data_IF_292041554040
#
_entry.id   IF_292041554040
#
_cell.length_a   1.000
_cell.length_b   1.000
_cell.length_c   1.000
_cell.angle_alpha   90.00
_cell.angle_beta   90.00
_cell.angle_gamma   90.00
#
_symmetry.space_group_name_H-M   'P 1'
#
loop_
_entity.id
_entity.type
_entity.pdbx_description
1 polymer ?
#
# COMPACT_ATOMS: atom_id res chain seq x y z
N UNK A 1 3.48 -24.80 -63.67
CA UNK A 1 3.18 -25.50 -62.57
C UNK A 1 3.54 -24.44 -61.27
N UNK A 2 2.74 -23.70 -60.65
CA UNK A 2 3.40 -22.76 -59.46
C UNK A 2 2.69 -23.11 -58.43
N UNK A 3 3.33 -24.04 -57.15
CA UNK A 3 3.30 -24.24 -55.92
C UNK A 3 3.42 -23.14 -55.19
N UNK A 4 1.75 -22.36 -54.92
CA UNK A 4 1.21 -21.69 -53.69
C UNK A 4 1.94 -22.48 -52.10
N UNK A 5 2.58 -22.01 -51.54
CA UNK A 5 2.62 -22.36 -49.82
C UNK A 5 2.11 -21.62 -49.25
N UNK A 6 0.91 -21.93 -48.91
CA UNK A 6 -0.14 -21.04 -47.72
C UNK A 6 0.46 -20.89 -46.16
N UNK A 7 1.36 -19.83 -45.70
CA UNK A 7 1.52 -20.26 -44.53
C UNK A 7 0.46 -19.97 -43.10
N UNK A 8 -0.21 -20.52 -42.66
CA UNK A 8 -0.91 -20.30 -41.92
C UNK A 8 -0.51 -19.79 -40.37
N UNK A 9 -0.13 -18.86 -39.71
CA UNK A 9 -0.29 -18.45 -38.64
C UNK A 9 -0.77 -18.27 -38.01
N UNK A 10 -0.90 -19.28 -37.15
CA UNK A 10 -1.16 -20.12 -35.79
C UNK A 10 -1.75 -18.98 -34.59
N UNK A 11 -2.33 -17.72 -34.41
CA UNK A 11 -2.22 -16.41 -32.60
C UNK A 11 -2.49 -17.93 -32.06
N UNK A 12 -2.02 -18.44 -31.36
CA UNK A 12 -2.14 -18.30 -29.96
C UNK A 12 -1.96 -17.65 -28.96
N UNK A 13 -3.64 -17.09 -28.88
CA UNK A 13 -4.00 -16.28 -27.58
C UNK A 13 -3.96 -16.81 -26.09
N UNK A 14 -2.98 -16.47 -25.47
CA UNK A 14 -2.71 -16.91 -23.89
C UNK A 14 -3.51 -15.97 -23.44
N UNK A 15 -5.01 -16.90 -22.81
CA UNK A 15 -5.76 -16.19 -21.10
C UNK A 15 -5.03 -16.47 -20.62
N UNK A 16 -4.48 -15.57 -20.14
CA UNK A 16 -4.62 -15.60 -18.58
C UNK A 16 -4.96 -15.51 -17.92
N UNK A 17 -5.88 -16.26 -17.07
CA UNK A 17 -6.95 -16.21 -16.31
C UNK A 17 -6.60 -15.91 -14.79
N UNK A 18 -7.21 -14.33 -14.80
CA UNK A 18 -6.79 -14.12 -13.87
C UNK A 18 -7.73 -14.58 -12.32
N UNK A 19 -7.04 -15.13 -11.51
CA UNK A 19 -7.86 -15.92 -10.45
C UNK A 19 -8.88 -14.80 -9.45
N UNK A 20 -9.98 -14.64 -9.33
CA UNK A 20 -10.46 -13.91 -8.23
C UNK A 20 -10.33 -14.09 -7.07
N UNK A 21 -9.39 -13.13 -6.44
CA UNK A 21 -8.71 -13.39 -4.83
C UNK A 21 -7.99 -12.60 -4.94
N UNK A 22 -6.77 -12.05 -5.56
CA UNK A 22 -5.33 -11.43 -5.09
C UNK A 22 -5.63 -10.10 -5.59
N UNK A 23 -6.04 -9.70 -4.01
CA UNK A 23 -5.47 -8.28 -3.39
C UNK A 23 -3.84 -7.93 -4.51
N UNK A 24 -4.01 -7.47 -5.09
CA UNK A 24 -2.06 -6.94 -5.67
C UNK A 24 -2.17 -5.87 -5.73
N UNK A 25 -1.10 -5.85 -4.09
CA UNK A 25 -0.32 -4.50 -3.51
C UNK A 25 0.53 -3.98 -4.74
N UNK A 26 0.24 -2.62 -5.29
CA UNK A 26 1.21 -2.29 -6.04
C UNK A 26 1.70 -0.69 -5.99
N UNK A 27 2.75 -0.28 -6.14
CA UNK A 27 3.77 0.98 -5.75
C UNK A 27 2.62 1.53 -7.21
N UNK A 28 2.46 2.32 -6.88
CA UNK A 28 1.72 3.69 -8.33
C UNK A 28 3.00 5.20 -7.88
N UNK A 29 3.46 5.55 -9.16
CA UNK A 29 3.55 7.31 -9.38
C UNK A 29 2.42 7.68 -10.21
N UNK A 30 2.18 8.87 -9.28
CA UNK A 30 1.09 9.60 -10.29
C UNK A 30 1.72 11.45 -10.27
N UNK A 31 1.39 12.25 -11.26
CA UNK A 31 2.28 13.09 -11.48
C UNK A 31 0.74 14.25 -11.65
N UNK A 32 0.41 15.12 -10.77
CA UNK A 32 -1.25 15.89 -11.05
C UNK A 32 -0.38 17.43 -11.90
N UNK A 33 -0.48 17.73 -12.96
CA UNK A 33 0.25 18.60 -13.64
C UNK A 33 -1.02 19.89 -13.29
N UNK A 34 -1.93 20.26 -12.31
CA UNK A 34 -2.34 21.10 -12.51
C UNK A 34 -2.25 21.97 -10.86
N UNK A 35 -1.65 20.93 -9.95
CA UNK A 35 -0.96 21.08 -8.59
C UNK A 35 0.31 21.39 -8.69
N UNK A 36 0.84 20.89 -9.82
CA UNK A 36 2.42 20.35 -10.12
C UNK A 36 2.95 19.68 -8.82
N UNK A 37 2.52 18.62 -8.63
CA UNK A 37 2.38 17.81 -7.51
C UNK A 37 3.07 16.05 -8.21
N UNK A 38 3.92 15.37 -7.50
CA UNK A 38 4.21 14.00 -7.83
C UNK A 38 3.67 12.83 -6.76
N UNK A 39 2.96 12.24 -6.68
CA UNK A 39 2.58 11.12 -5.46
C UNK A 39 3.00 9.52 -5.83
N UNK A 40 3.97 9.45 -4.72
CA UNK A 40 4.27 8.42 -4.88
C UNK A 40 3.43 7.10 -3.85
N UNK A 41 2.93 6.18 -3.87
CA UNK A 41 2.30 5.55 -3.02
C UNK A 41 2.19 4.11 -3.77
N UNK A 42 2.01 2.88 -2.18
CA UNK A 42 1.76 1.41 -2.41
C UNK A 42 0.34 0.98 -0.92
N UNK A 43 0.06 0.47 -1.77
CA UNK A 43 -0.83 0.05 -1.01
C UNK A 43 -1.22 -1.15 -1.00
N UNK A 44 -1.12 -1.85 0.35
CA UNK A 44 -1.54 -3.03 0.98
C UNK A 44 -2.70 -3.39 1.95
N UNK A 45 -3.89 -3.90 1.12
CA UNK A 45 -4.81 -4.59 1.63
C UNK A 45 -5.01 -5.79 2.73
N UNK A 46 -4.97 -6.10 3.89
CA UNK A 46 -5.09 -7.37 4.69
C UNK A 46 -5.97 -8.00 4.75
N UNK A 47 -6.63 -8.60 4.12
CA UNK A 47 -7.44 -9.37 3.30
C UNK A 47 -8.40 -10.38 4.60
N UNK A 48 -8.00 -10.63 5.59
CA UNK A 48 -8.14 -11.20 6.60
C UNK A 48 -9.91 -10.46 7.22
N UNK A 49 -10.80 -10.58 6.69
CA UNK A 49 -12.00 -10.26 7.54
C UNK A 49 -11.94 -10.88 8.67
N UNK A 50 -12.38 -10.12 9.75
CA UNK A 50 -12.14 -10.54 11.66
C UNK A 50 -13.77 -10.60 11.61
N UNK A 51 -14.36 -10.89 13.01
CA UNK A 51 -15.69 -10.42 13.23
C UNK A 51 -15.54 -8.86 13.56
N UNK A 52 -14.94 -8.34 13.95
CA UNK A 52 -14.36 -7.35 13.81
C UNK A 52 -14.04 -6.32 13.24
N UNK A 53 -13.51 -6.49 12.22
CA UNK A 53 -13.30 -5.56 10.91
C UNK A 53 -13.85 -6.28 10.01
N UNK A 54 -14.25 -5.08 8.69
CA UNK A 54 -14.39 -5.12 7.68
C UNK A 54 -13.13 -5.32 6.64
N UNK A 55 -11.90 -4.31 6.99
CA UNK A 55 -11.12 -4.15 6.23
C UNK A 55 -9.88 -3.73 6.67
N UNK A 56 -8.59 -3.99 6.56
CA UNK A 56 -7.47 -3.11 6.78
C UNK A 56 -6.70 -2.79 5.56
N UNK A 57 -6.26 -1.39 5.38
CA UNK A 57 -5.20 -1.42 4.67
C UNK A 57 -4.25 -0.55 5.56
N UNK A 58 -2.90 -0.75 4.45
CA UNK A 58 -1.75 0.08 4.89
C UNK A 58 -1.57 0.59 3.72
N UNK A 59 -0.68 2.14 4.12
CA UNK A 59 -0.27 2.65 2.55
C UNK A 59 1.20 3.37 3.03
N UNK A 60 1.93 3.03 2.40
CA UNK A 60 2.88 3.75 2.26
C UNK A 60 3.24 5.30 0.69
N UNK A 61 3.56 6.36 1.33
CA UNK A 61 2.93 6.80 0.20
C UNK A 61 4.13 8.45 0.83
N UNK A 62 4.56 9.33 -0.80
CA UNK A 62 5.14 10.46 0.00
C UNK A 62 5.03 11.77 -1.44
N UNK A 63 4.77 12.73 -1.02
CA UNK A 63 3.97 13.42 -2.26
C UNK A 63 5.27 14.87 -2.16
N UNK A 64 5.66 14.99 -3.29
CA UNK A 64 6.42 15.98 -3.98
C UNK A 64 5.72 16.81 -4.39
N UNK A 65 6.46 18.60 -4.34
CA UNK A 65 6.34 19.29 -5.53
C UNK A 65 6.98 18.96 -6.97
N UNK A 66 6.54 19.55 -8.08
CA UNK A 66 7.42 19.35 -9.37
C UNK A 66 7.25 17.68 -9.73
N UNK A 67 7.02 17.29 -10.78
CA UNK A 67 7.78 16.39 -11.68
C UNK A 67 9.29 15.64 -11.10
N UNK A 68 9.70 15.09 -9.94
CA UNK A 68 10.60 14.61 -9.60
C UNK A 68 10.87 13.40 -8.86
N UNK A 69 11.85 12.90 -8.29
CA UNK A 69 12.00 12.20 -7.64
C UNK A 69 12.35 12.71 -6.00
N UNK A 70 12.04 11.43 -5.19
CA UNK A 70 12.29 12.18 -3.80
C UNK A 70 13.17 12.08 -3.34
N UNK A 71 13.93 13.05 -2.58
CA UNK A 71 15.18 13.56 -1.79
C UNK A 71 15.06 12.95 -0.06
N UNK A 72 16.11 13.12 0.01
CA UNK A 72 16.44 13.40 1.65
C UNK A 72 15.76 14.32 2.51
N UNK A 73 15.40 15.34 1.90
CA UNK A 73 14.50 16.36 2.74
C UNK A 73 13.01 16.17 2.44
N UNK A 74 12.45 14.78 1.46
CA UNK A 74 10.91 14.91 1.58
C UNK A 74 10.85 13.86 3.05
N UNK A 75 9.44 13.68 2.83
CA UNK A 75 9.03 12.81 3.97
C UNK A 75 8.04 11.69 2.86
N UNK A 76 7.90 10.51 3.74
CA UNK A 76 7.36 9.21 3.67
C UNK A 76 5.99 9.37 4.87
N UNK A 77 5.03 9.12 4.48
CA UNK A 77 3.59 8.78 5.84
C UNK A 77 3.09 7.51 4.81
N UNK A 78 3.73 6.95 6.89
CA UNK A 78 2.64 5.58 6.42
C UNK A 78 1.48 5.79 7.28
N UNK A 79 0.29 5.21 6.50
CA UNK A 79 -1.07 5.00 7.39
C UNK A 79 -1.22 3.97 7.23
N UNK A 80 -2.62 4.05 8.24
CA UNK A 80 -3.28 2.81 8.29
C UNK A 80 -5.34 2.96 8.25
N UNK A 81 -5.40 2.51 7.73
CA UNK A 81 -7.10 3.12 7.82
C UNK A 81 -7.77 1.37 8.05
N UNK A 82 -8.50 1.56 9.29
CA UNK A 82 -9.38 0.37 9.88
C UNK A 82 -10.88 0.99 9.42
N UNK A 83 -11.43 -0.18 8.74
CA UNK A 83 -13.12 -0.04 9.06
C UNK A 83 -13.62 -1.22 10.20
N UNK A 84 -14.30 -1.02 10.85
CA UNK A 84 -14.74 -1.90 11.78
C UNK A 84 -16.50 -2.32 11.74
N UNK A 85 -17.11 -3.19 12.45
CA UNK A 85 -18.75 -3.70 12.37
C UNK A 85 -19.25 -2.65 13.58
N UNK A 86 -19.94 -2.00 13.36
CA UNK A 86 -20.67 -0.57 14.71
C UNK A 86 -21.05 -2.06 15.26
N UNK A 87 -21.28 -2.85 15.05
CA UNK A 87 -22.07 -3.94 16.27
C UNK A 87 -21.04 -4.51 17.09
N UNK A 88 -19.65 -4.18 17.02
CA UNK A 88 -18.61 -4.35 18.18
C UNK A 88 -18.15 -3.03 18.65
N UNK A 89 -17.72 -3.56 20.08
CA UNK A 89 -17.36 -3.01 20.95
C UNK A 89 -16.27 -1.73 20.47
N UNK A 90 -16.80 -0.52 20.47
CA UNK A 90 -15.90 0.57 20.35
C UNK A 90 -14.69 1.22 21.01
N UNK A 91 -14.45 0.31 22.31
CA UNK A 91 -13.28 0.09 22.76
C UNK A 91 -12.21 -0.54 22.14
N UNK A 92 -12.20 -1.54 21.19
CA UNK A 92 -11.37 -1.94 20.54
C UNK A 92 -10.54 -1.12 19.67
N UNK A 93 -11.58 0.35 19.20
CA UNK A 93 -11.02 1.41 18.21
C UNK A 93 -9.80 2.34 19.19
N UNK A 94 -10.18 2.32 20.15
CA UNK A 94 -8.87 3.12 21.07
C UNK A 94 -7.54 2.46 21.05
N UNK A 95 -7.40 1.64 20.66
CA UNK A 95 -6.06 0.98 21.44
C UNK A 95 -5.56 -0.38 20.43
N UNK A 96 -6.33 -0.35 19.67
CA UNK A 96 -6.32 -1.59 19.05
C UNK A 96 -5.45 -1.46 17.34
N UNK A 97 -4.50 -0.63 17.43
CA UNK A 97 -3.85 -1.02 15.92
C UNK A 97 -2.24 -0.93 16.60
N UNK A 98 -1.49 -2.39 16.63
CA UNK A 98 -0.03 -2.19 16.59
C UNK A 98 0.65 -2.69 15.17
N UNK A 99 1.91 -2.46 15.35
CA UNK A 99 2.63 -2.91 14.10
C UNK A 99 4.02 -3.17 14.64
N UNK A 100 4.69 -4.15 14.29
CA UNK A 100 5.87 -4.45 14.64
C UNK A 100 6.96 -4.59 13.41
N UNK A 101 7.85 -4.04 12.84
CA UNK A 101 8.75 -3.67 12.20
C UNK A 101 10.17 -4.66 12.54
N UNK A 102 10.08 -6.26 12.23
CA UNK A 102 11.09 -6.81 12.02
C UNK A 102 11.28 -7.06 13.90
N UNK A 103 10.23 -7.42 14.35
CA UNK A 103 9.57 -7.83 15.79
C UNK A 103 9.89 -6.18 17.08
N UNK A 104 10.41 -4.88 16.35
CA UNK A 104 10.25 -3.93 17.07
C UNK A 104 8.78 -3.29 16.84
N UNK A 105 8.66 -2.61 18.24
CA UNK A 105 7.11 -1.74 18.14
C UNK A 105 7.13 -0.48 17.29
N UNK A 106 6.29 -0.11 16.42
CA UNK A 106 6.01 0.52 15.52
C UNK A 106 5.16 1.45 15.96
N UNK A 107 4.78 2.66 16.65
CA UNK A 107 4.16 3.21 16.91
C UNK A 107 2.85 3.91 15.90
N UNK A 108 2.05 4.58 15.47
CA UNK A 108 1.11 5.76 14.45
C UNK A 108 0.23 6.22 15.58
N UNK A 109 0.32 7.04 15.40
CA UNK A 109 -0.41 8.12 15.77
C UNK A 109 -2.25 7.98 15.39
N UNK A 110 -3.16 8.08 16.26
CA UNK A 110 -4.35 8.37 15.33
C UNK A 110 -4.02 9.78 14.99
N UNK A 111 -4.45 10.18 13.64
CA UNK A 111 -4.67 11.31 13.20
C UNK A 111 -5.79 12.05 13.15
N UNK A 112 -7.01 10.76 13.29
CA UNK A 112 -8.41 11.69 13.25
C UNK A 112 -9.34 10.98 14.21
N UNK A 113 -10.42 11.85 14.30
CA UNK A 113 -11.54 11.69 15.55
C UNK A 113 -12.25 9.71 14.68
N UNK A 114 -12.39 9.24 14.91
CA UNK A 114 -13.39 7.67 15.15
C UNK A 114 -14.34 9.04 14.10
N UNK A 115 -14.29 8.46 12.46
CA UNK A 115 -15.66 8.87 11.71
C UNK A 115 -16.83 7.64 11.47
N UNK A 116 -18.09 8.05 12.35
CA UNK A 116 -19.13 7.02 12.59
C UNK A 116 -20.01 7.28 11.36
N UNK A 117 -20.06 6.08 10.70
CA UNK A 117 -21.04 6.35 9.75
C UNK A 117 -22.14 4.67 10.26
N UNK A 118 -23.75 5.25 9.95
CA UNK A 118 -24.82 4.31 10.56
C UNK A 118 -24.64 2.82 10.52
N UNK A 119 -23.22 2.18 9.66
CA UNK A 119 -22.79 0.93 10.24
C UNK A 119 -21.32 0.41 10.20
N UNK A 120 -20.81 1.65 10.17
CA UNK A 120 -19.06 1.06 10.12
C UNK A 120 -18.66 2.48 10.58
N UNK A 121 -17.70 2.25 11.54
CA UNK A 121 -16.50 3.52 12.26
C UNK A 121 -15.23 2.88 11.18
N UNK A 122 -14.43 4.47 11.07
CA UNK A 122 -13.42 4.39 10.25
C UNK A 122 -12.48 4.67 11.28
N UNK A 123 -11.04 4.40 11.58
CA UNK A 123 -9.91 4.81 12.23
C UNK A 123 -8.67 4.87 10.90
N UNK A 124 -8.39 6.12 11.11
CA UNK A 124 -6.74 6.09 10.47
C UNK A 124 -5.86 6.99 11.66
N UNK A 125 -4.47 5.89 11.44
CA UNK A 125 -3.02 5.99 11.95
C UNK A 125 -2.19 6.35 10.95
N UNK A 126 -1.45 7.25 11.15
CA UNK A 126 -0.37 7.57 10.64
C UNK A 126 0.94 8.04 11.35
N UNK A 127 1.98 7.92 10.67
CA UNK A 127 3.16 8.32 10.68
C UNK A 127 4.13 8.88 9.37
N UNK A 128 4.66 10.04 9.93
CA UNK A 128 5.81 10.73 8.65
C UNK A 128 7.21 9.81 9.42
N UNK A 129 7.78 9.97 7.88
CA UNK A 129 9.13 9.05 8.20
C UNK A 129 10.10 9.70 7.20
N UNK A 130 11.26 9.56 7.54
CA UNK A 130 12.44 10.04 6.78
C UNK A 130 12.47 9.42 5.88
N UNK A 131 13.35 9.25 4.66
CA UNK A 131 13.64 8.75 3.10
C UNK A 131 14.20 7.49 3.86
N UNK A 132 15.10 7.46 5.29
CA UNK A 132 15.79 6.44 5.32
C UNK A 132 14.83 5.24 6.66
N UNK A 133 13.85 6.34 7.43
CA UNK A 133 13.26 5.30 8.25
C UNK A 133 12.19 4.57 6.77
N UNK A 134 11.81 5.13 6.12
CA UNK A 134 10.84 4.09 5.24
C UNK A 134 11.72 3.33 4.23
N UNK A 135 12.33 3.72 3.65
CA UNK A 135 13.71 2.35 3.32
C UNK A 135 13.79 1.70 4.61
N UNK A 136 14.24 1.48 5.82
CA UNK A 136 14.14 0.39 6.64
C UNK A 136 13.10 -0.07 6.73
N UNK A 137 11.81 0.42 6.78
CA UNK A 137 10.39 -0.31 6.48
C UNK A 137 10.34 -1.24 5.77
N UNK A 138 10.65 -0.31 3.80
CA UNK A 138 10.12 -1.36 3.21
C UNK A 138 11.26 -2.62 2.86
N UNK A 139 12.51 -2.71 3.17
CA UNK A 139 13.18 -3.43 3.85
C UNK A 139 13.21 -4.66 4.78
N UNK A 140 12.22 -4.40 5.79
CA UNK A 140 12.26 -5.34 6.33
C UNK A 140 11.88 -6.29 6.34
N UNK A 141 12.17 -7.87 7.30
CA UNK A 141 12.09 -9.19 6.67
C UNK A 141 10.90 -9.45 7.28
N UNK A 142 9.92 -8.40 8.10
CA UNK A 142 8.80 -8.90 8.81
C UNK A 142 8.11 -7.88 9.48
N UNK A 143 6.69 -7.99 8.68
CA UNK A 143 6.41 -6.45 9.07
C UNK A 143 5.10 -7.24 9.60
N UNK A 144 4.62 -7.32 10.92
CA UNK A 144 3.08 -7.94 11.81
C UNK A 144 2.39 -6.48 11.95
N UNK A 145 1.25 -6.98 11.92
CA UNK A 145 0.11 -6.06 12.42
C UNK A 145 -1.15 -6.92 12.83
N UNK A 146 -1.18 -5.78 14.17
CA UNK A 146 -2.29 -6.53 15.11
C UNK A 146 -3.52 -5.32 14.80
N UNK A 147 -4.68 -6.23 14.84
CA UNK A 147 -6.13 -4.91 14.77
C UNK A 147 -6.98 -5.84 16.11
N UNK A 148 -7.25 -4.99 16.87
CA UNK A 148 -7.88 -5.76 17.87
C UNK A 148 -7.08 -6.88 18.04
N UNK A 149 -8.01 -7.96 18.14
CA UNK A 149 -7.83 -9.77 17.96
C UNK A 149 -7.10 -10.30 16.61
N UNK A 150 -6.91 -9.81 15.99
CA UNK A 150 -6.76 -10.32 14.57
C UNK A 150 -5.16 -9.76 14.30
N UNK A 151 -4.30 -10.69 14.20
CA UNK A 151 -2.74 -10.64 13.60
C UNK A 151 -2.72 -10.84 11.72
N UNK A 152 -2.34 -10.16 10.87
CA UNK A 152 -1.72 -10.15 9.84
C UNK A 152 0.01 -9.86 10.05
N UNK A 153 0.51 -11.11 8.86
CA UNK A 153 1.53 -10.32 8.39
C UNK A 153 1.61 -9.99 7.33
N UNK A 154 2.95 -9.24 7.07
CA UNK A 154 2.93 -8.94 5.25
C UNK A 154 3.55 -10.28 4.32
N UNK A 155 3.07 -10.55 3.50
CA UNK A 155 3.54 -11.63 2.66
C UNK A 155 4.38 -11.07 1.60
N UNK A 156 5.36 -11.85 0.89
CA UNK A 156 6.38 -11.51 0.09
C UNK A 156 6.25 -10.61 -0.79
N UNK A 157 4.76 -10.27 -1.80
CA UNK A 157 4.64 -9.27 -2.74
C UNK A 157 3.84 -8.14 -2.00
N UNK A 158 3.30 -8.47 -0.83
CA UNK A 158 3.05 -6.77 0.11
C UNK A 158 4.38 -6.12 0.26
N UNK A 159 5.60 -7.14 0.52
CA UNK A 159 6.59 -6.49 0.80
C UNK A 159 7.71 -5.81 -0.23
N UNK A 160 7.54 -6.71 -1.20
CA UNK A 160 7.89 -6.59 -2.74
C UNK A 160 7.21 -4.84 -3.31
N UNK A 161 6.32 -4.68 -3.12
CA UNK A 161 5.48 -3.50 -3.24
C UNK A 161 6.20 -2.57 -2.61
N UNK A 162 6.29 -2.51 -1.49
CA UNK A 162 6.76 -1.18 -0.59
C UNK A 162 8.42 -0.97 -0.72
N UNK A 163 9.15 -2.13 -1.03
CA UNK A 163 10.86 -1.96 -1.61
C UNK A 163 10.57 -1.11 -3.27
N UNK A 164 9.61 -1.55 -4.09
CA UNK A 164 9.39 -1.11 -5.67
C UNK A 164 9.28 0.50 -5.37
N UNK A 165 8.02 0.62 -4.37
CA UNK A 165 7.92 2.05 -4.38
C UNK A 165 9.11 2.87 -3.78
N UNK A 166 9.69 2.75 -2.66
CA UNK A 166 10.84 3.66 -2.17
C UNK A 166 11.96 3.53 -3.21
N UNK A 167 12.21 2.38 -4.05
CA UNK A 167 13.37 2.34 -5.48
C UNK A 167 12.72 3.59 -5.93
N UNK A 168 11.33 3.48 -6.65
CA UNK A 168 11.13 4.08 -8.06
C UNK A 168 10.63 5.63 -7.38
N UNK A 169 10.85 6.04 -6.27
CA UNK A 169 10.47 7.17 -5.52
C UNK A 169 11.85 7.78 -5.61
N UNK A 170 12.58 7.19 -5.79
CA UNK A 170 14.42 7.76 -5.57
C UNK A 170 14.69 7.46 -6.70
N UNK A 171 14.01 7.25 -7.77
CA UNK A 171 15.04 6.76 -9.57
C UNK A 171 14.26 8.61 -10.27
N UNK A 172 15.46 9.33 -10.42
CA UNK A 172 15.91 10.22 -10.97
C UNK A 172 15.46 10.11 -12.69
N UNK A 173 14.17 10.27 -13.30
CA UNK A 173 14.04 10.13 -14.63
C UNK A 173 14.52 11.25 -15.26
N UNK A 174 15.32 10.48 -16.78
CA UNK A 174 15.15 12.09 -17.65
C UNK A 174 14.10 12.79 -18.15
N UNK A 175 14.10 14.01 -17.74
CA UNK A 175 12.94 14.70 -18.05
C UNK A 175 12.75 14.47 -19.48
N UNK A 176 11.52 14.08 -19.69
CA UNK A 176 10.91 13.98 -21.01
C UNK A 176 10.57 15.25 -21.62
N UNK A 177 11.65 15.40 -22.74
CA UNK A 177 11.98 16.99 -23.77
C UNK A 177 11.06 16.58 -24.75
#
# INVERSE_FOLDING_TARGET
MKNRITLAAVMSLVLTAVAPGEVVAQGQRSYDRFKDRTSYEAKVELSKLSKTSRGVSLSLESVVDGDRAVTKSDSFTVSAIVTFNMSYDVRCAGTGFDMLVDGKAMSLQSDMPAFNRYEYAILSFGKKMTLAEAKAFADAKKIDVRVCDTEYTFDDQQQAALRELVRDAQATRPSAD
#
